data_IF_712926323333
#
_entry.id   IF_712926323333
#
_cell.length_a   1.000
_cell.length_b   1.000
_cell.length_c   1.000
_cell.angle_alpha   90.00
_cell.angle_beta   90.00
_cell.angle_gamma   90.00
#
_symmetry.space_group_name_H-M   'P 1'
#
loop_
_entity.id
_entity.type
_entity.pdbx_description
1 polymer ?
#
# COMPACT_ATOMS: atom_id res chain seq x y z
N UNK A 1 20.75 -5.94 -20.30
CA UNK A 1 20.45 -6.11 -19.01
C UNK A 1 21.44 -5.90 -18.06
N UNK A 2 21.78 -6.40 -16.36
CA UNK A 2 22.38 -6.53 -15.68
C UNK A 2 22.73 -7.83 -15.46
N UNK A 3 24.15 -7.65 -15.16
CA UNK A 3 25.11 -9.28 -14.28
C UNK A 3 24.36 -9.42 -12.93
N UNK A 4 23.43 -10.74 -12.33
CA UNK A 4 23.39 -11.19 -11.57
C UNK A 4 23.92 -12.28 -11.05
N UNK A 5 25.14 -13.07 -11.93
CA UNK A 5 25.88 -13.94 -11.73
C UNK A 5 26.81 -14.34 -13.27
N UNK A 6 28.06 -14.98 -12.87
CA UNK A 6 29.24 -15.15 -13.80
C UNK A 6 29.89 -16.27 -13.57
N UNK A 7 29.91 -17.52 -14.04
CA UNK A 7 30.20 -18.92 -13.81
C UNK A 7 31.00 -18.81 -14.75
N UNK A 8 32.32 -18.88 -14.93
CA UNK A 8 33.02 -19.46 -15.93
C UNK A 8 33.29 -20.90 -15.67
N UNK A 9 33.65 -21.70 -16.83
CA UNK A 9 34.15 -23.33 -16.49
C UNK A 9 34.92 -23.68 -17.63
N UNK A 10 35.80 -24.69 -17.92
CA UNK A 10 36.91 -24.64 -19.11
C UNK A 10 36.47 -24.87 -20.33
N UNK A 11 35.12 -25.00 -20.59
CA UNK A 11 34.41 -25.25 -21.70
C UNK A 11 33.28 -23.93 -21.94
N UNK A 12 32.70 -23.97 -21.00
CA UNK A 12 31.49 -22.78 -20.85
C UNK A 12 31.11 -21.32 -20.08
N UNK A 13 31.20 -20.32 -20.69
CA UNK A 13 30.83 -19.08 -19.75
C UNK A 13 29.16 -19.34 -19.55
N UNK A 14 28.77 -19.19 -17.80
CA UNK A 14 27.53 -19.15 -18.21
C UNK A 14 27.22 -17.49 -16.69
N UNK A 15 25.98 -17.14 -17.83
CA UNK A 15 25.88 -15.85 -16.98
C UNK A 15 24.17 -15.78 -16.70
N UNK A 16 24.02 -15.23 -15.54
CA UNK A 16 22.63 -14.44 -15.44
C UNK A 16 22.49 -13.36 -15.64
N UNK A 17 21.38 -12.83 -16.15
CA UNK A 17 20.97 -11.42 -16.58
C UNK A 17 19.41 -11.36 -16.63
N UNK A 18 19.83 -10.16 -15.49
CA UNK A 18 18.31 -9.60 -15.73
C UNK A 18 17.83 -8.19 -15.68
N UNK A 19 16.51 -7.90 -16.45
CA UNK A 19 16.81 -6.48 -16.61
C UNK A 19 15.13 -5.51 -15.91
N UNK A 20 15.12 -6.29 -14.62
CA UNK A 20 14.18 -6.35 -14.05
C UNK A 20 12.08 -6.21 -14.61
N UNK A 21 12.06 -6.96 -15.74
CA UNK A 21 10.76 -7.14 -15.58
C UNK A 21 10.10 -8.58 -15.30
N UNK A 22 10.88 -9.24 -14.94
CA UNK A 22 10.73 -10.31 -14.06
C UNK A 22 11.73 -10.50 -12.63
N UNK A 23 11.01 -11.32 -12.05
CA UNK A 23 12.16 -11.72 -11.16
C UNK A 23 13.43 -12.87 -11.45
N UNK A 24 12.89 -13.42 -12.42
CA UNK A 24 13.65 -14.48 -13.08
C UNK A 24 14.84 -13.65 -13.91
N UNK A 25 16.13 -14.09 -13.51
CA UNK A 25 17.27 -13.90 -14.81
C UNK A 25 17.18 -15.22 -16.03
N UNK A 26 17.22 -14.48 -17.35
CA UNK A 26 17.58 -14.96 -18.38
C UNK A 26 19.27 -15.44 -18.35
N UNK A 27 18.84 -17.26 -17.93
CA UNK A 27 20.29 -17.70 -18.78
C UNK A 27 21.06 -17.46 -19.88
N UNK A 28 22.44 -16.68 -19.65
CA UNK A 28 23.32 -17.36 -20.71
C UNK A 28 24.16 -18.04 -21.02
N UNK A 29 24.51 -18.89 -22.52
CA UNK A 29 25.92 -19.61 -22.36
C UNK A 29 26.28 -19.16 -23.44
N UNK A 30 27.89 -19.16 -23.20
CA UNK A 30 28.93 -17.93 -23.53
C UNK A 30 29.85 -18.96 -24.54
N UNK A 31 30.72 -19.26 -25.39
CA UNK A 31 31.87 -19.74 -24.94
C UNK A 31 32.97 -18.62 -24.23
N UNK A 32 34.06 -19.46 -23.39
CA UNK A 32 34.49 -18.71 -22.26
C UNK A 32 35.42 -17.78 -22.89
N UNK A 33 36.04 -17.74 -24.17
CA UNK A 33 36.56 -16.37 -25.28
C UNK A 33 36.06 -15.34 -25.20
N UNK A 34 34.41 -15.01 -24.77
CA UNK A 34 33.24 -13.90 -24.51
C UNK A 34 33.63 -13.36 -23.23
N UNK A 35 34.24 -14.35 -22.51
CA UNK A 35 34.57 -13.29 -20.98
C UNK A 35 35.64 -12.55 -20.88
N UNK A 36 35.05 -11.34 -20.72
CA UNK A 36 35.52 -10.05 -20.50
C UNK A 36 36.37 -9.62 -19.47
N UNK A 37 37.48 -8.85 -18.67
CA UNK A 37 37.47 -8.79 -17.51
C UNK A 37 36.58 -8.24 -16.35
N UNK A 38 35.86 -6.78 -17.33
CA UNK A 38 34.78 -6.16 -16.71
C UNK A 38 33.84 -7.03 -16.46
N UNK A 39 33.28 -8.09 -16.93
CA UNK A 39 32.52 -8.76 -16.80
C UNK A 39 32.01 -9.45 -15.31
N UNK A 40 31.54 -8.26 -14.91
CA UNK A 40 31.39 -8.39 -13.49
C UNK A 40 30.16 -8.42 -12.73
N UNK A 41 29.70 -8.85 -11.92
CA UNK A 41 28.15 -8.74 -10.72
C UNK A 41 27.98 -7.10 -11.24
N UNK A 42 27.03 -7.07 -11.53
CA UNK A 42 26.09 -5.67 -11.15
C UNK A 42 26.35 -4.43 -12.42
N UNK A 43 27.01 -5.21 -13.42
CA UNK A 43 27.42 -4.57 -14.60
C UNK A 43 26.77 -4.40 -15.77
N UNK A 44 26.44 -3.56 -16.62
CA UNK A 44 25.46 -3.86 -17.51
C UNK A 44 25.90 -3.98 -18.73
N UNK A 45 25.13 -4.76 -19.42
CA UNK A 45 25.20 -5.21 -20.33
C UNK A 45 24.45 -5.68 -21.81
N UNK A 46 24.93 -5.60 -23.05
CA UNK A 46 24.02 -6.06 -24.25
C UNK A 46 24.79 -7.61 -24.83
N UNK A 47 23.48 -8.45 -25.10
CA UNK A 47 24.10 -9.30 -25.44
C UNK A 47 23.22 -9.64 -26.72
N UNK A 48 23.76 -10.27 -27.84
CA UNK A 48 23.23 -10.72 -28.95
C UNK A 48 23.55 -12.15 -29.07
N UNK A 49 22.29 -13.31 -29.70
CA UNK A 49 22.26 -14.17 -29.45
C UNK A 49 20.95 -14.83 -30.25
N UNK A 50 21.08 -16.36 -30.16
CA UNK A 50 19.96 -17.37 -30.17
C UNK A 50 19.25 -17.94 -28.98
N UNK A 51 17.97 -17.20 -28.90
CA UNK A 51 17.03 -18.09 -27.76
C UNK A 51 16.65 -19.52 -28.43
N UNK A 52 17.51 -20.29 -27.16
CA UNK A 52 17.04 -22.09 -27.70
C UNK A 52 16.58 -22.54 -26.50
N UNK A 53 15.53 -23.67 -26.66
CA UNK A 53 15.19 -24.21 -25.14
C UNK A 53 16.55 -25.10 -24.98
N UNK A 54 16.33 -25.30 -23.19
CA UNK A 54 17.34 -25.23 -22.52
C UNK A 54 17.14 -26.41 -22.05
N UNK A 55 18.87 -27.03 -22.08
CA UNK A 55 18.29 -29.01 -21.71
C UNK A 55 18.03 -28.98 -20.24
N UNK A 56 17.95 -28.05 -19.13
CA UNK A 56 18.00 -27.80 -17.86
C UNK A 56 16.14 -28.16 -17.58
N UNK A 57 15.66 -28.59 -16.62
CA UNK A 57 14.74 -28.70 -16.35
C UNK A 57 14.27 -28.08 -15.08
N UNK A 58 14.99 -26.79 -15.13
CA UNK A 58 14.77 -25.78 -13.98
C UNK A 58 14.48 -24.34 -14.81
N UNK A 59 14.78 -24.17 -15.91
CA UNK A 59 14.96 -23.31 -17.31
C UNK A 59 14.62 -23.33 -18.48
N UNK A 60 13.08 -22.93 -18.81
CA UNK A 60 12.44 -23.71 -20.08
C UNK A 60 13.24 -22.67 -21.40
N UNK A 61 14.19 -22.11 -21.02
CA UNK A 61 15.40 -21.22 -22.71
C UNK A 61 16.57 -20.74 -22.01
N UNK A 62 17.19 -20.66 -22.66
CA UNK A 62 18.73 -20.02 -22.46
C UNK A 62 19.25 -19.20 -23.94
N UNK A 63 19.92 -18.36 -23.70
CA UNK A 63 20.41 -17.66 -24.98
C UNK A 63 21.63 -18.14 -25.00
N UNK A 64 22.08 -18.73 -26.31
CA UNK A 64 23.12 -18.91 -26.94
C UNK A 64 24.13 -17.56 -27.48
N UNK A 65 24.67 -17.07 -26.29
CA UNK A 65 25.44 -15.72 -26.75
C UNK A 65 26.64 -16.24 -28.24
N UNK A 66 26.22 -14.99 -29.04
CA UNK A 66 27.13 -15.01 -30.10
C UNK A 66 28.41 -13.98 -29.67
N UNK A 67 27.68 -12.53 -29.07
CA UNK A 67 28.41 -11.24 -28.65
C UNK A 67 27.64 -11.06 -27.06
N UNK A 68 29.45 -10.79 -26.25
CA UNK A 68 28.77 -9.77 -25.01
C UNK A 68 29.27 -8.40 -25.39
N UNK A 69 28.73 -7.40 -24.78
CA UNK A 69 28.84 -5.99 -24.88
C UNK A 69 29.13 -5.60 -23.66
N UNK A 70 30.17 -4.96 -22.82
CA UNK A 70 29.96 -4.40 -21.68
C UNK A 70 29.48 -3.30 -21.50
N UNK A 71 28.18 -2.59 -21.32
CA UNK A 71 27.94 -1.41 -21.68
C UNK A 71 28.91 -0.36 -20.12
N UNK A 72 28.65 -0.86 -19.15
CA UNK A 72 28.59 -0.23 -17.89
C UNK A 72 29.62 -1.14 -17.12
N UNK A 73 31.19 -1.10 -17.27
CA UNK A 73 31.04 -1.97 -16.17
C UNK A 73 31.08 -1.33 -14.49
N UNK A 74 30.95 -2.71 -13.28
CA UNK A 74 30.79 -2.24 -12.20
C UNK A 74 32.10 -2.73 -11.32
N UNK A 75 32.35 -2.00 -10.56
CA UNK A 75 33.36 -2.17 -9.58
C UNK A 75 32.61 -2.85 -8.15
N UNK A 76 33.24 -4.36 -7.99
CA UNK A 76 32.72 -5.09 -7.12
C UNK A 76 32.89 -4.71 -5.68
N UNK A 77 34.11 -3.78 -5.58
CA UNK A 77 34.43 -3.57 -4.40
C UNK A 77 33.62 -2.52 -3.84
N UNK A 78 33.40 -1.56 -4.53
CA UNK A 78 33.03 -0.48 -4.18
C UNK A 78 31.46 -0.21 -4.24
N UNK A 79 30.68 -1.59 -4.84
CA UNK A 79 29.22 -2.03 -4.76
C UNK A 79 28.89 -2.28 -3.66
N UNK A 80 27.34 -1.21 -3.13
CA UNK A 80 27.52 -2.18 -1.62
C UNK A 80 26.49 -3.19 -1.21
N UNK A 81 25.61 -3.31 -2.42
CA UNK A 81 24.85 -4.76 -2.41
C UNK A 81 25.73 -6.49 -2.97
N UNK A 82 26.42 -6.82 -2.00
CA UNK A 82 27.12 -7.70 -2.54
C UNK A 82 26.44 -9.30 -2.94
N UNK A 83 27.24 -9.74 -3.94
CA UNK A 83 26.90 -10.87 -4.57
C UNK A 83 26.74 -12.22 -3.56
N UNK A 84 25.77 -13.00 -3.27
CA UNK A 84 25.45 -13.92 -2.47
C UNK A 84 25.09 -13.87 -0.99
N UNK A 85 25.25 -12.53 -0.94
CA UNK A 85 24.92 -11.96 0.26
C UNK A 85 23.86 -11.91 0.55
N UNK A 86 22.93 -12.20 1.55
CA UNK A 86 21.60 -11.53 2.16
C UNK A 86 22.20 -10.13 3.23
N UNK A 87 21.62 -9.04 2.32
CA UNK A 87 21.66 -7.60 3.34
C UNK A 87 19.85 -7.47 3.62
N UNK A 88 20.29 -7.43 5.41
CA UNK A 88 19.00 -6.76 5.80
C UNK A 88 18.27 -5.45 5.41
N UNK A 89 16.94 -5.35 5.31
CA UNK A 89 16.22 -4.42 5.02
C UNK A 89 16.78 -2.72 4.98
N UNK A 90 17.48 -2.54 6.34
CA UNK A 90 17.81 -1.47 6.83
C UNK A 90 19.12 -1.16 6.09
N UNK A 91 19.75 -1.76 6.09
CA UNK A 91 21.23 -1.84 5.11
C UNK A 91 20.68 -1.30 3.87
N UNK A 92 19.86 -2.03 2.78
CA UNK A 92 19.18 -1.73 1.92
C UNK A 92 18.65 -0.75 1.63
N UNK A 93 17.67 0.07 2.45
CA UNK A 93 17.01 1.21 2.66
C UNK A 93 17.90 2.18 2.67
N UNK A 94 19.33 2.19 3.03
CA UNK A 94 20.54 3.03 2.91
C UNK A 94 21.11 3.83 1.93
N UNK A 95 20.64 2.80 0.82
CA UNK A 95 21.07 3.26 -0.60
C UNK A 95 19.43 3.03 -1.84
N UNK A 96 18.99 4.61 -1.62
CA UNK A 96 17.87 4.56 -2.36
C UNK A 96 17.81 4.50 -3.57
N UNK A 97 18.93 4.79 -4.08
CA UNK A 97 19.57 4.70 -5.47
C UNK A 97 19.53 3.44 -6.42
N UNK A 98 19.87 2.70 -5.62
CA UNK A 98 20.28 0.96 -5.72
C UNK A 98 19.42 -0.02 -5.03
N UNK A 99 18.58 0.00 -4.35
CA UNK A 99 17.81 -0.43 -3.82
C UNK A 99 16.85 -1.95 -4.26
N UNK A 100 16.37 -1.19 -5.29
CA UNK A 100 15.52 -1.39 -6.46
C UNK A 100 16.29 -2.78 -6.86
N UNK A 101 17.59 -2.71 -6.76
CA UNK A 101 18.42 -3.81 -7.31
C UNK A 101 18.16 -5.57 -7.01
N UNK A 102 18.01 -5.05 -5.51
CA UNK A 102 17.76 -6.34 -4.49
C UNK A 102 16.24 -7.28 -4.77
N UNK A 103 16.23 -8.43 -5.06
CA UNK A 103 14.82 -9.14 -5.53
C UNK A 103 13.79 -8.69 -5.04
N UNK A 104 13.79 -8.37 -3.09
CA UNK A 104 12.60 -7.96 -2.05
C UNK A 104 12.26 -6.78 -2.89
N UNK A 105 12.86 -5.98 -3.19
CA UNK A 105 12.23 -4.33 -3.49
C UNK A 105 11.83 -4.30 -4.79
N UNK A 106 12.53 -5.14 -5.87
CA UNK A 106 12.54 -5.10 -7.24
C UNK A 106 10.94 -5.75 -7.02
N UNK A 107 10.75 -6.94 -6.50
CA UNK A 107 9.62 -7.61 -6.48
C UNK A 107 8.60 -6.98 -5.51
N UNK A 108 9.08 -6.44 -4.77
CA UNK A 108 7.53 -5.13 -3.77
C UNK A 108 7.11 -3.81 -5.24
N UNK A 109 8.48 -3.30 -6.04
CA UNK A 109 8.00 -2.44 -6.96
C UNK A 109 7.16 -3.22 -8.10
N UNK A 110 7.44 -4.02 -8.80
CA UNK A 110 6.43 -4.52 -9.64
C UNK A 110 5.15 -5.40 -8.97
N UNK A 111 4.59 -5.44 -7.82
CA UNK A 111 3.65 -5.28 -6.97
C UNK A 111 2.86 -4.44 -6.92
N UNK A 112 3.73 -3.60 -6.51
CA UNK A 112 2.87 -1.98 -6.23
C UNK A 112 2.64 -1.94 -7.86
N UNK A 113 3.35 -1.75 -8.90
CA UNK A 113 3.07 -1.18 -10.17
C UNK A 113 1.77 -2.12 -10.71
N UNK A 114 1.30 -3.50 -10.41
CA UNK A 114 0.43 -4.17 -10.62
C UNK A 114 -0.90 -3.92 -10.05
N UNK A 115 -0.76 -3.94 -8.88
CA UNK A 115 -1.51 -3.33 -7.77
C UNK A 115 -2.53 -1.87 -8.67
N UNK A 116 -1.31 -1.08 -8.56
CA UNK A 116 -1.70 0.21 -8.96
C UNK A 116 -2.64 -0.13 -10.29
N UNK A 117 -2.07 -0.46 -11.24
CA UNK A 117 -2.82 -0.31 -12.09
C UNK A 117 -4.07 -1.29 -12.27
N UNK A 118 -4.45 -2.52 -11.32
CA UNK A 118 -5.53 -3.42 -11.20
C UNK A 118 -6.61 -2.37 -9.97
N UNK A 119 -6.49 -1.27 -9.25
CA UNK A 119 -6.95 -0.24 -8.84
C UNK A 119 -7.86 0.71 -9.57
N UNK A 120 -6.54 1.08 -10.51
CA UNK A 120 -7.56 1.96 -11.63
C UNK A 120 -8.11 1.43 -13.24
N UNK A 121 -7.96 0.23 -13.14
CA UNK A 121 -8.72 -0.76 -13.98
C UNK A 121 -10.20 -0.97 -12.99
N UNK A 122 -10.15 -1.25 -11.99
CA UNK A 122 -11.05 -1.61 -11.34
C UNK A 122 -12.29 -0.45 -11.43
N UNK A 123 -11.54 0.46 -10.83
CA UNK A 123 -12.35 2.38 -10.99
C UNK A 123 -13.27 2.49 -12.42
N UNK A 124 -12.27 2.45 -13.07
CA UNK A 124 -12.68 2.22 -14.61
C UNK A 124 -13.84 1.88 -14.65
N UNK A 125 -13.78 -0.09 -14.70
CA UNK A 125 -14.76 -0.63 -15.10
C UNK A 125 -15.90 -0.76 -14.55
N UNK A 126 -15.73 -0.02 -13.00
CA UNK A 126 -17.11 0.08 -12.35
C UNK A 126 -17.80 2.03 -12.83
N UNK A 127 -17.15 2.70 -13.80
CA UNK A 127 -17.65 3.90 -13.87
C UNK A 127 -16.87 5.05 -13.36
N UNK A 128 -16.32 4.79 -12.00
CA UNK A 128 -15.64 6.12 -11.50
C UNK A 128 -14.71 7.22 -12.33
N UNK A 129 -14.89 8.26 -12.31
CA UNK A 129 -13.97 9.33 -12.83
C UNK A 129 -12.76 9.71 -11.80
N UNK A 130 -11.50 9.55 -12.60
CA UNK A 130 -10.80 9.69 -12.13
C UNK A 130 -10.46 11.05 -11.77
N UNK A 131 -10.30 11.89 -10.49
CA UNK A 131 -10.41 12.72 -9.63
C UNK A 131 -8.41 13.45 -9.31
N UNK A 132 -8.09 14.65 -9.73
CA UNK A 132 -6.92 14.72 -9.54
C UNK A 132 -7.40 15.68 -8.19
N UNK A 133 -7.49 15.67 -7.08
CA UNK A 133 -7.57 16.27 -5.87
C UNK A 133 -5.94 17.08 -5.96
N UNK A 134 -6.21 18.61 -5.28
CA UNK A 134 -5.28 19.59 -4.90
C UNK A 134 -4.47 18.97 -3.67
N UNK A 135 -2.92 19.06 -4.17
CA UNK A 135 -2.37 18.54 -2.50
C UNK A 135 -1.60 20.10 -2.17
N UNK A 136 -1.92 21.02 -2.11
CA UNK A 136 -1.75 22.31 -1.25
C UNK A 136 -3.22 22.62 -1.44
N UNK A 137 -3.52 23.04 -0.08
CA UNK A 137 -4.65 23.05 0.52
C UNK A 137 -4.61 24.00 1.79
N UNK A 138 -5.93 24.65 1.93
CA UNK A 138 -5.85 25.87 3.36
C UNK A 138 -6.80 24.62 4.37
N UNK A 139 -7.34 23.58 3.88
CA UNK A 139 -7.71 23.21 4.47
C UNK A 139 -7.41 22.18 5.51
N UNK A 140 -7.66 21.62 7.07
CA UNK A 140 -7.33 20.84 7.69
C UNK A 140 -8.67 19.30 7.36
N UNK A 141 -8.62 18.29 6.36
CA UNK A 141 -9.22 17.64 6.32
C UNK A 141 -9.75 16.66 7.42
N UNK A 142 -9.17 16.22 8.37
CA UNK A 142 -9.15 15.39 9.46
C UNK A 142 -9.02 16.37 10.76
N UNK A 143 -8.81 17.32 10.92
CA UNK A 143 -8.87 17.93 11.84
C UNK A 143 -7.88 17.65 13.44
N UNK A 144 -6.43 16.83 12.57
CA UNK A 144 -5.64 16.78 13.78
C UNK A 144 -4.57 17.53 13.87
N UNK A 145 -4.54 18.98 13.05
CA UNK A 145 -3.52 19.55 13.57
C UNK A 145 -2.45 19.42 13.14
N UNK A 146 -1.74 18.08 12.86
CA UNK A 146 -0.61 17.87 12.08
C UNK A 146 -0.33 17.60 10.97
N UNK A 147 -0.17 19.63 10.51
CA UNK A 147 -0.17 19.37 8.94
C UNK A 147 1.17 20.03 8.54
N UNK A 148 1.58 19.66 7.83
CA UNK A 148 2.87 20.18 6.82
C UNK A 148 2.51 21.80 6.11
N UNK A 149 3.39 22.70 7.12
CA UNK A 149 2.89 23.94 6.35
C UNK A 149 4.02 24.12 5.13
N UNK A 150 3.47 24.89 4.39
CA UNK A 150 3.81 25.37 3.14
C UNK A 150 4.46 26.87 3.17
N UNK A 151 5.60 27.70 2.97
CA UNK A 151 6.02 28.85 3.26
C UNK A 151 6.65 29.09 2.40
N UNK A 152 6.97 29.98 1.18
CA UNK A 152 7.82 30.36 0.61
C UNK A 152 8.83 31.59 1.44
N UNK A 153 10.05 31.50 1.23
CA UNK A 153 11.06 32.66 1.75
C UNK A 153 11.45 33.42 0.94
N UNK A 154 10.69 35.01 1.03
CA UNK A 154 10.73 36.12 0.23
C UNK A 154 11.81 36.38 0.37
N UNK A 155 12.58 37.20 -0.57
CA UNK A 155 13.85 37.61 -0.44
C UNK A 155 13.54 38.92 0.68
N UNK A 156 14.13 39.12 1.84
CA UNK A 156 14.43 40.43 2.55
C UNK A 156 13.33 41.47 2.55
N UNK A 157 12.30 41.74 1.78
CA UNK A 157 11.60 43.45 2.01
C UNK A 157 10.07 42.65 1.35
N UNK A 158 9.50 41.60 1.78
CA UNK A 158 7.65 42.60 1.69
C UNK A 158 7.35 41.50 2.85
N UNK A 159 6.35 42.20 3.92
CA UNK A 159 5.44 41.85 4.84
C UNK A 159 5.17 40.24 4.65
N UNK A 160 4.95 39.62 5.68
CA UNK A 160 4.96 38.14 6.23
C UNK A 160 3.22 37.87 5.48
N UNK A 161 3.24 37.54 3.63
CA UNK A 161 2.45 37.43 3.53
C UNK A 161 2.45 35.68 2.78
N UNK A 162 1.68 34.67 3.51
CA UNK A 162 1.53 33.81 2.85
C UNK A 162 1.32 33.67 1.39
N UNK A 163 1.53 32.91 0.85
CA UNK A 163 1.83 32.49 -0.68
C UNK A 163 0.29 32.70 -1.39
N UNK A 164 0.16 32.42 -0.44
CA UNK A 164 -1.79 32.33 -1.42
C UNK A 164 -2.59 33.33 -0.26
N UNK A 165 -2.21 34.29 0.60
CA UNK A 165 -2.62 35.35 1.27
C UNK A 165 -3.17 34.86 2.79
N UNK A 166 -3.56 33.33 2.66
CA UNK A 166 -3.80 32.88 3.64
C UNK A 166 -3.05 31.24 4.11
N UNK A 167 -2.72 30.24 5.42
CA UNK A 167 -2.16 29.71 5.22
C UNK A 167 -1.93 28.64 4.53
N UNK A 168 -1.23 27.62 4.31
CA UNK A 168 -1.29 26.70 3.06
C UNK A 168 -0.50 25.86 3.73
N UNK A 169 -1.21 24.41 2.97
CA UNK A 169 -0.27 22.71 3.86
C UNK A 169 -0.20 21.60 2.96
N UNK A 170 0.08 21.05 3.28
CA UNK A 170 0.17 19.33 2.49
C UNK A 170 -1.17 18.92 2.55
N UNK A 171 -1.90 18.36 1.77
CA UNK A 171 -3.16 17.94 2.44
C UNK A 171 -2.96 16.46 3.13
N UNK A 172 -4.04 16.38 3.91
CA UNK A 172 -3.99 14.79 4.32
C UNK A 172 -5.01 13.74 3.46
N UNK A 173 -5.44 14.22 3.20
CA UNK A 173 -6.80 13.73 1.97
C UNK A 173 -7.60 14.40 1.46
N UNK A 174 -7.33 13.85 0.29
CA UNK A 174 -8.56 15.04 -0.80
C UNK A 174 -10.24 14.47 -0.80
N UNK A 175 -10.73 14.08 0.21
CA UNK A 175 -11.92 13.62 0.70
C UNK A 175 -12.88 14.70 0.26
N UNK A 176 -12.45 16.35 1.60
CA UNK A 176 -13.38 17.15 1.06
C UNK A 176 -13.61 17.75 -0.52
N UNK A 177 -12.89 17.61 -1.03
CA UNK A 177 -12.77 18.16 -2.75
C UNK A 177 -13.58 16.53 -3.54
N UNK A 178 -13.70 15.22 -2.77
CA UNK A 178 -14.23 14.45 -4.20
C UNK A 178 -15.51 14.56 -3.49
N UNK A 179 -16.07 14.99 -2.27
CA UNK A 179 -16.93 14.99 -1.76
C UNK A 179 -18.06 16.21 -2.70
N UNK A 180 -17.32 17.10 -3.02
CA UNK A 180 -17.85 18.43 -4.02
C UNK A 180 -17.90 17.41 -5.42
N UNK A 181 -17.24 17.19 -6.12
CA UNK A 181 -17.04 16.34 -7.47
C UNK A 181 -18.20 15.26 -7.33
N UNK A 182 -18.27 14.77 -6.46
CA UNK A 182 -19.53 13.16 -6.18
C UNK A 182 -20.90 14.11 -6.64
N UNK A 183 -21.12 15.37 -6.17
CA UNK A 183 -22.26 16.11 -6.82
C UNK A 183 -22.46 16.27 -8.28
N UNK A 184 -21.32 16.26 -9.15
CA UNK A 184 -21.31 16.39 -10.39
C UNK A 184 -21.04 15.14 -11.23
N UNK A 185 -20.59 14.00 -10.67
CA UNK A 185 -20.44 12.69 -11.10
C UNK A 185 -20.59 11.81 -9.81
N UNK A 186 -21.23 11.15 -10.10
CA UNK A 186 -22.16 10.10 -9.20
C UNK A 186 -20.95 9.23 -8.65
N UNK A 187 -20.17 8.92 -9.41
CA UNK A 187 -18.98 8.28 -8.62
C UNK A 187 -17.46 8.49 -8.78
N UNK A 188 -16.91 9.12 -8.32
CA UNK A 188 -15.47 9.73 -8.02
C UNK A 188 -14.77 9.02 -7.50
N UNK A 189 -12.91 9.11 -8.07
CA UNK A 189 -11.78 8.42 -6.90
C UNK A 189 -10.82 9.65 -7.30
N UNK A 190 -9.69 9.50 -6.24
CA UNK A 190 -8.42 10.18 -6.39
C UNK A 190 -7.34 9.01 -6.08
N UNK A 191 -6.32 9.12 -6.60
CA UNK A 191 -5.01 8.33 -6.13
C UNK A 191 -4.07 9.25 -6.24
N UNK A 192 -3.58 9.79 -5.33
CA UNK A 192 -2.47 10.73 -5.04
C UNK A 192 -1.66 10.53 -3.73
N UNK A 193 -0.63 11.71 -3.46
CA UNK A 193 -0.04 11.14 -2.60
C UNK A 193 -0.24 12.22 -1.07
N UNK A 194 -0.46 11.54 0.30
CA UNK A 194 -0.66 12.38 1.68
C UNK A 194 -0.10 12.52 2.31
N UNK A 195 0.00 13.64 2.84
CA UNK A 195 0.87 13.79 3.86
C UNK A 195 0.59 13.55 5.30
N UNK A 196 1.35 13.34 6.24
CA UNK A 196 1.02 13.99 8.05
C UNK A 196 1.72 13.87 8.51
N UNK A 197 2.21 15.20 9.52
CA UNK A 197 3.26 15.62 10.43
C UNK A 197 3.68 14.48 11.47
N UNK A 198 2.77 13.33 11.52
CA UNK A 198 3.04 12.88 13.21
C UNK A 198 4.02 12.63 13.06
N UNK A 199 4.77 13.06 14.32
CA UNK A 199 5.91 12.39 14.84
C UNK A 199 6.26 10.70 15.39
N UNK A 200 5.26 9.96 14.74
CA UNK A 200 5.43 8.41 14.91
C UNK A 200 6.14 7.81 14.57
N UNK A 201 7.83 7.56 15.03
CA UNK A 201 8.62 6.84 14.53
C UNK A 201 8.62 5.07 14.59
N UNK A 202 6.66 4.47 14.48
CA UNK A 202 6.44 3.28 14.12
C UNK A 202 7.28 2.57 12.51
N UNK A 203 6.91 1.24 12.85
CA UNK A 203 7.16 0.20 11.49
C UNK A 203 6.34 0.71 10.08
N UNK A 204 5.03 1.42 11.01
CA UNK A 204 3.73 1.69 9.73
C UNK A 204 3.77 2.64 9.32
N UNK A 205 3.63 3.74 10.36
CA UNK A 205 3.60 4.99 9.50
C UNK A 205 4.76 5.43 8.56
N UNK A 206 4.34 6.70 7.66
CA UNK A 206 5.00 7.40 6.55
C UNK A 206 4.76 8.79 6.49
N UNK A 207 5.71 9.71 6.70
CA UNK A 207 5.18 11.28 6.65
C UNK A 207 4.37 11.36 4.93
N UNK A 208 4.64 10.74 4.09
CA UNK A 208 4.80 10.72 3.27
C UNK A 208 3.88 8.98 2.62
N UNK A 209 2.81 9.21 2.00
CA UNK A 209 2.32 8.08 1.08
C UNK A 209 1.03 8.72 0.48
N UNK A 210 0.81 7.39 0.01
CA UNK A 210 -0.96 7.07 -1.13
C UNK A 210 -1.77 7.14 -0.85
N UNK A 211 -2.70 7.56 -1.11
CA UNK A 211 -4.03 7.17 -0.67
C UNK A 211 -4.95 6.99 -2.00
N UNK A 212 -5.39 6.11 -1.35
CA UNK A 212 -6.73 5.64 -2.82
C UNK A 212 -7.95 5.69 -2.15
N UNK A 213 -8.69 7.25 -2.63
CA UNK A 213 -10.35 7.61 -2.11
C UNK A 213 -11.00 7.67 -3.07
N UNK A 214 -12.27 7.22 -2.50
CA UNK A 214 -13.66 7.13 -3.17
C UNK A 214 -14.85 7.51 -2.67
N UNK A 215 -15.38 8.57 -3.44
CA UNK A 215 -16.99 9.23 -2.86
C UNK A 215 -17.93 8.36 -3.97
N UNK A 216 -18.98 8.74 -3.48
CA UNK A 216 -19.78 7.80 -4.08
C UNK A 216 -21.61 8.31 -3.62
N UNK A 217 -22.02 9.10 -4.53
CA UNK A 217 -23.39 9.34 -4.52
C UNK A 217 -24.17 8.84 -4.23
N UNK A 218 -25.38 8.95 -3.76
CA UNK A 218 -26.67 7.97 -3.60
C UNK A 218 -26.41 7.01 -2.59
N UNK A 219 -25.50 7.25 -1.85
CA UNK A 219 -25.53 5.70 -0.73
C UNK A 219 -26.19 6.09 0.34
N UNK A 220 -27.28 4.83 0.43
CA UNK A 220 -28.13 4.62 1.60
C UNK A 220 -27.65 4.34 2.93
N UNK A 221 -26.16 3.42 3.07
CA UNK A 221 -26.44 2.66 3.90
C UNK A 221 -24.55 2.48 3.94
N UNK A 222 -23.66 2.10 5.33
CA UNK A 222 -22.43 1.20 4.99
C UNK A 222 -22.83 0.02 4.02
N UNK A 223 -23.41 -0.72 4.04
CA UNK A 223 -23.08 -1.74 3.13
C UNK A 223 -22.80 -1.50 1.51
N UNK A 224 -23.54 -0.31 0.93
CA UNK A 224 -22.69 0.19 -0.36
C UNK A 224 -21.19 0.74 0.06
N UNK A 225 -20.47 0.95 1.20
CA UNK A 225 -19.49 1.18 0.70
C UNK A 225 -18.62 0.17 1.24
N UNK A 226 -19.37 -0.84 1.94
CA UNK A 226 -18.37 -1.67 1.90
C UNK A 226 -18.09 -2.91 0.99
N UNK A 227 -19.50 -2.98 0.18
CA UNK A 227 -19.37 -3.63 -1.09
C UNK A 227 -18.30 -3.18 -1.98
N UNK A 228 -18.09 -2.04 -2.06
CA UNK A 228 -17.34 -1.77 -2.77
C UNK A 228 -15.81 -1.63 -2.24
N UNK A 229 -15.27 -1.46 -1.07
CA UNK A 229 -14.10 -2.16 -0.40
C UNK A 229 -13.69 -3.23 -0.52
N UNK A 230 -14.83 -4.07 -0.48
CA UNK A 230 -14.62 -6.18 -0.83
C UNK A 230 -14.30 -6.35 -2.48
N UNK A 231 -15.00 -5.38 -3.17
CA UNK A 231 -14.81 -5.64 -4.79
C UNK A 231 -13.36 -5.36 -5.05
N UNK A 232 -13.20 -3.84 -4.81
CA UNK A 232 -11.71 -3.57 -4.47
C UNK A 232 -10.68 -4.45 -4.08
N UNK A 233 -10.62 -4.97 -2.68
CA UNK A 233 -9.64 -5.62 -2.72
C UNK A 233 -9.72 -7.08 -3.42
N UNK A 234 -11.01 -7.94 -3.54
CA UNK A 234 -10.68 -9.35 -4.20
C UNK A 234 -10.44 -8.78 -5.65
N UNK A 235 -10.80 -7.94 -6.65
CA UNK A 235 -10.24 -7.79 -7.92
C UNK A 235 -8.46 -7.33 -8.13
N UNK A 236 -8.33 -6.25 -7.42
CA UNK A 236 -6.92 -6.08 -6.76
C UNK A 236 -5.68 -7.24 -6.59
N UNK A 237 -6.59 -8.03 -5.37
CA UNK A 237 -5.21 -8.93 -5.06
C UNK A 237 -5.34 -10.18 -5.78
N UNK A 238 -6.62 -10.58 -6.51
CA UNK A 238 -6.48 -11.71 -7.73
C UNK A 238 -5.67 -10.68 -8.80
N UNK A 239 -5.76 -9.62 -9.22
CA UNK A 239 -4.90 -9.05 -10.19
C UNK A 239 -3.24 -9.10 -10.05
N UNK A 240 -2.93 -9.38 -8.85
CA UNK A 240 -1.72 -9.34 -8.50
C UNK A 240 -1.35 -10.61 -7.94
N UNK A 241 -2.21 -11.47 -7.49
CA UNK A 241 -1.78 -12.88 -7.68
C UNK A 241 -1.65 -13.45 -8.66
N UNK A 242 -2.28 -12.94 -9.80
CA UNK A 242 -2.33 -13.79 -11.62
C UNK A 242 -1.08 -13.11 -12.42
N UNK A 243 -1.08 -12.09 -12.28
CA UNK A 243 0.05 -10.92 -13.15
C UNK A 243 1.61 -11.05 -11.93
N UNK A 244 1.21 -11.21 -10.75
CA UNK A 244 3.41 -11.52 -10.28
C UNK A 244 3.18 -12.54 -9.59
N UNK A 245 2.48 -13.86 -9.63
CA UNK A 245 2.59 -15.18 -8.84
C UNK A 245 3.94 -15.17 -8.31
N UNK A 246 5.32 -14.97 -9.16
CA UNK A 246 6.58 -15.70 -8.40
C UNK A 246 7.29 -14.09 -7.74
N UNK A 247 6.84 -13.06 -7.85
CA UNK A 247 7.10 -12.03 -7.05
C UNK A 247 6.91 -11.93 -5.92
N UNK A 248 5.07 -12.55 -5.91
CA UNK A 248 3.98 -13.03 -4.66
C UNK A 248 4.97 -13.76 -3.99
N UNK A 249 5.10 -14.93 -3.68
CA UNK A 249 5.85 -16.30 -3.75
C UNK A 249 6.92 -15.91 -2.81
N UNK A 250 8.09 -15.23 -3.43
CA UNK A 250 9.46 -13.99 -3.15
C UNK A 250 8.83 -14.18 -1.43
N UNK A 251 7.52 -13.40 -1.27
CA UNK A 251 7.17 -12.99 0.37
C UNK A 251 6.96 -13.74 0.52
N UNK A 252 5.73 -14.76 0.60
CA UNK A 252 5.75 -16.17 1.04
C UNK A 252 6.62 -16.98 2.02
N UNK A 253 8.00 -17.00 0.96
CA UNK A 253 8.81 -17.60 1.22
C UNK A 253 9.55 -17.26 2.13
N UNK A 254 10.24 -15.70 2.09
CA UNK A 254 11.27 -15.18 2.73
C UNK A 254 10.92 -13.81 3.42
N UNK A 255 9.47 -13.57 3.62
CA UNK A 255 9.05 -11.96 4.57
C UNK A 255 8.28 -12.53 5.18
N UNK A 256 7.16 -13.04 4.83
CA UNK A 256 5.76 -13.42 5.65
C UNK A 256 5.68 -15.14 5.59
N UNK A 257 6.19 -15.88 5.83
CA UNK A 257 5.93 -16.74 5.56
C UNK A 257 4.84 -17.76 6.20
N UNK A 258 4.37 -17.14 7.79
CA UNK A 258 3.25 -17.39 8.04
C UNK A 258 1.96 -17.17 7.42
N UNK A 259 2.42 -15.80 6.79
CA UNK A 259 0.95 -15.11 5.62
C UNK A 259 0.21 -16.39 4.60
N UNK A 260 1.40 -17.33 4.66
CA UNK A 260 1.66 -18.81 3.23
C UNK A 260 -0.02 -19.22 3.42
N UNK A 261 -0.74 -19.25 4.35
CA UNK A 261 -1.57 -20.36 5.10
C UNK A 261 -3.32 -19.51 4.80
N UNK A 262 -3.04 -18.43 4.41
CA UNK A 262 -4.69 -18.07 3.95
C UNK A 262 -5.47 -18.32 2.42
N UNK A 263 -4.57 -19.25 2.28
CA UNK A 263 -4.48 -19.35 0.65
C UNK A 263 -4.95 -20.84 1.18
N UNK A 264 -6.42 -20.32 1.60
CA UNK A 264 -7.54 -21.86 1.53
C UNK A 264 -7.78 -22.25 0.39
N UNK A 265 -7.09 -23.12 -0.04
CA UNK A 265 -7.15 -24.42 -1.26
C UNK A 265 -8.70 -24.72 -1.99
N UNK A 266 -9.49 -23.72 -2.57
CA UNK A 266 -10.51 -24.25 -3.21
C UNK A 266 -9.90 -24.77 -4.22
N UNK A 267 -10.20 -26.39 -4.48
CA UNK A 267 -9.93 -27.61 -6.07
C UNK A 267 -9.76 -26.67 -6.90
N UNK A 268 -9.68 -25.01 -7.32
CA UNK A 268 -9.55 -24.85 -8.07
C UNK A 268 -8.62 -23.52 -7.78
N UNK A 269 -7.78 -23.31 -8.71
CA UNK A 269 -6.69 -22.34 -8.67
C UNK A 269 -6.40 -21.26 -8.38
N UNK A 270 -7.61 -20.82 -8.35
CA UNK A 270 -7.20 -18.70 -7.42
C UNK A 270 -7.75 -19.04 -6.20
N UNK A 271 -7.05 -18.28 -5.31
CA UNK A 271 -7.28 -17.72 -3.82
C UNK A 271 -8.65 -16.88 -3.68
N UNK A 272 -9.28 -17.28 -3.39
CA UNK A 272 -10.49 -16.90 -3.41
C UNK A 272 -9.97 -16.27 -1.41
N UNK A 273 -10.31 -14.63 -1.88
CA UNK A 273 -10.10 -13.96 -0.20
C UNK A 273 -11.53 -14.10 0.35
N UNK A 274 -11.83 -14.99 1.03
CA UNK A 274 -13.30 -15.36 1.77
C UNK A 274 -13.47 -13.99 3.00
N UNK A 275 -14.33 -12.71 1.98
CA UNK A 275 -15.23 -12.27 3.01
C UNK A 275 -16.61 -13.19 2.53
N UNK A 276 -16.95 -13.74 4.74
CA UNK A 276 -17.51 -14.08 5.05
C UNK A 276 -18.79 -12.60 5.98
N UNK A 277 -19.86 -13.07 4.76
CA UNK A 277 -20.87 -12.39 6.10
C UNK A 277 -20.97 -12.29 7.30
N UNK A 278 -20.95 -13.08 7.74
CA UNK A 278 -20.18 -13.49 9.74
C UNK A 278 -19.06 -12.64 9.69
N UNK A 279 -18.53 -11.66 9.28
CA UNK A 279 -16.75 -11.28 9.31
C UNK A 279 -17.84 -9.40 9.36
N UNK A 280 -18.81 -9.31 9.82
CA UNK A 280 -19.34 -7.74 9.94
C UNK A 280 -19.77 -7.71 11.50
N UNK A 281 -18.87 -7.01 12.10
CA UNK A 281 -19.24 -6.20 13.90
C UNK A 281 -19.49 -5.44 14.11
N UNK A 282 -20.34 -4.91 14.95
CA UNK A 282 -19.96 -3.49 15.62
C UNK A 282 -18.89 -3.23 16.21
N UNK A 283 -18.46 -1.91 16.49
CA UNK A 283 -17.63 -1.93 17.75
C UNK A 283 -18.24 -1.78 18.68
N UNK A 284 -19.42 -2.10 19.43
CA UNK A 284 -19.77 -2.52 20.43
C UNK A 284 -19.66 -3.55 20.76
N UNK A 285 -19.92 -4.36 19.92
CA UNK A 285 -19.38 -6.09 19.83
C UNK A 285 -18.17 -6.52 20.03
N UNK A 286 -17.10 -5.39 19.31
CA UNK A 286 -15.87 -5.62 18.89
C UNK A 286 -15.08 -5.23 20.66
N UNK A 287 -15.51 -4.51 21.23
CA UNK A 287 -15.33 -4.28 22.54
C UNK A 287 -15.55 -5.19 23.66
N UNK A 288 -16.67 -5.79 23.35
CA UNK A 288 -17.21 -7.13 24.49
C UNK A 288 -16.03 -8.48 23.59
N UNK A 289 -16.25 -8.36 22.46
CA UNK A 289 -15.31 -9.91 22.15
C UNK A 289 -13.36 -9.49 22.83
N UNK A 290 -12.74 -8.01 22.80
CA UNK A 290 -11.75 -7.68 23.37
C UNK A 290 -12.13 -8.41 25.04
N UNK A 291 -13.01 -7.62 25.57
CA UNK A 291 -12.85 -7.87 27.32
C UNK A 291 -13.04 -9.33 27.44
N UNK A 292 -13.54 -10.04 26.45
CA UNK A 292 -13.71 -11.27 26.71
C UNK A 292 -12.39 -12.34 26.47
N UNK A 293 -11.70 -11.68 26.07
CA UNK A 293 -10.51 -12.04 25.01
C UNK A 293 -9.28 -12.97 26.49
N UNK A 294 -8.99 -14.23 26.37
CA UNK A 294 -8.27 -15.02 27.68
C UNK A 294 -6.57 -13.77 27.92
N UNK A 295 -6.18 -12.97 26.72
CA UNK A 295 -4.88 -12.07 26.82
C UNK A 295 -5.26 -10.94 27.29
N UNK A 296 -4.28 -10.72 27.71
CA UNK A 296 -4.04 -9.45 28.61
C UNK A 296 -3.36 -8.36 27.28
N UNK A 297 -4.07 -7.25 27.05
CA UNK A 297 -3.87 -6.35 26.31
C UNK A 297 -3.09 -5.14 26.90
N UNK A 298 -2.10 -4.88 25.95
CA UNK A 298 -1.15 -3.29 26.91
C UNK A 298 -2.38 -2.14 27.03
N UNK A 299 -3.09 -1.77 26.07
CA UNK A 299 -3.82 -0.87 25.95
C UNK A 299 -5.14 -1.66 26.31
N UNK A 300 -6.09 -1.06 27.09
CA UNK A 300 -7.47 -1.32 27.75
C UNK A 300 -8.35 -1.53 26.70
N UNK A 301 -9.05 -2.65 26.31
CA UNK A 301 -9.99 -2.06 25.15
C UNK A 301 -11.17 -1.70 26.27
N UNK A 302 -11.71 -0.18 25.75
CA UNK A 302 -13.07 0.63 26.66
C UNK A 302 -13.55 1.10 25.91
N UNK A 303 -15.39 1.18 25.61
CA UNK A 303 -16.08 1.62 24.71
C UNK A 303 -15.90 3.49 24.49
N UNK A 304 -15.24 3.79 24.05
CA UNK A 304 -15.26 5.10 23.69
C UNK A 304 -14.33 5.36 23.45
N UNK A 305 -12.80 4.06 23.58
CA UNK A 305 -11.06 4.14 23.17
C UNK A 305 -11.33 3.57 21.87
N UNK A 306 -9.99 4.35 21.01
CA UNK A 306 -9.73 3.99 20.02
C UNK A 306 -9.05 2.62 20.12
N UNK A 307 -9.33 1.32 18.77
CA UNK A 307 -8.66 0.08 18.36
C UNK A 307 -7.86 -0.09 18.15
N UNK A 308 -6.59 0.04 18.87
CA UNK A 308 -5.06 -0.07 18.76
C UNK A 308 -4.92 -1.72 18.25
N UNK A 309 -4.01 -1.52 17.46
CA UNK A 309 -3.51 -2.73 16.13
C UNK A 309 -3.22 -4.19 17.03
N UNK A 310 -2.82 -4.18 18.12
CA UNK A 310 -3.33 -5.29 19.21
C UNK A 310 -4.47 -5.93 19.09
N UNK A 311 -5.34 -5.17 19.10
CA UNK A 311 -6.90 -5.27 19.21
C UNK A 311 -7.29 -5.87 17.88
N UNK A 312 -7.19 -4.88 16.70
CA UNK A 312 -7.69 -4.64 15.40
C UNK A 312 -7.27 -6.97 15.03
N UNK A 313 -5.67 -7.30 15.62
CA UNK A 313 -5.10 -8.25 14.77
C UNK A 313 -5.49 -9.09 15.87
N UNK A 314 -6.05 -9.01 17.12
CA UNK A 314 -6.95 -10.08 17.79
C UNK A 314 -8.31 -10.23 17.44
N UNK A 315 -9.20 -9.16 16.77
CA UNK A 315 -10.55 -9.46 16.33
C UNK A 315 -10.34 -10.38 14.88
N UNK A 316 -9.53 -9.64 13.89
CA UNK A 316 -9.00 -10.63 13.20
C UNK A 316 -8.54 -12.37 13.16
N UNK A 317 -8.00 -12.75 13.98
CA UNK A 317 -7.17 -13.70 14.18
C UNK A 317 -9.09 -14.55 15.12
N UNK A 318 -9.92 -13.91 16.12
CA UNK A 318 -10.80 -14.45 16.87
C UNK A 318 -12.09 -14.63 15.28
N UNK A 319 -11.88 -13.95 14.45
CA UNK A 319 -13.04 -14.28 13.56
C UNK A 319 -12.70 -15.27 12.18
N UNK A 320 -11.32 -15.74 12.40
CA UNK A 320 -10.72 -17.10 11.86
C UNK A 320 -9.65 -16.30 10.61
N UNK A 321 -8.98 -15.55 10.91
CA UNK A 321 -7.83 -15.14 9.96
C UNK A 321 -8.39 -14.69 8.75
N UNK A 322 -9.76 -14.15 8.71
CA UNK A 322 -10.44 -13.61 7.24
C UNK A 322 -10.72 -11.97 7.66
N UNK A 323 -10.94 -11.24 6.59
CA UNK A 323 -11.00 -10.03 6.87
C UNK A 323 -12.64 -9.65 7.07
N UNK A 324 -12.07 -8.61 8.61
CA UNK A 324 -13.37 -7.96 9.05
C UNK A 324 -13.84 -6.80 9.32
N UNK A 325 -14.80 -6.25 9.04
CA UNK A 325 -15.77 -5.02 8.70
C UNK A 325 -15.69 -4.66 10.40
N UNK A 326 -15.09 -3.86 11.19
CA UNK A 326 -16.10 -3.24 11.79
C UNK A 326 -16.62 -1.88 11.90
N UNK A 327 -17.47 -2.07 12.23
CA UNK A 327 -18.79 -0.54 11.77
C UNK A 327 -19.36 0.06 13.11
N UNK A 328 -19.98 0.91 13.16
CA UNK A 328 -20.34 2.02 14.46
C UNK A 328 -19.53 2.72 15.10
N UNK A 329 -18.15 2.94 14.76
CA UNK A 329 -17.62 4.18 16.13
C UNK A 329 -17.86 4.78 16.96
N UNK A 330 -17.69 4.96 18.16
CA UNK A 330 -18.01 6.11 18.95
C UNK A 330 -17.96 7.38 18.07
N UNK A 331 -19.12 8.26 18.32
CA UNK A 331 -18.96 9.69 17.72
C UNK A 331 -17.97 10.69 18.32
N UNK A 332 -17.59 10.76 19.22
CA UNK A 332 -16.65 11.61 19.59
C UNK A 332 -14.98 10.98 19.15
N UNK A 333 -14.96 9.79 18.60
CA UNK A 333 -13.74 9.17 18.39
C UNK A 333 -13.36 9.78 16.71
N UNK A 334 -14.58 10.21 16.15
CA UNK A 334 -14.20 10.11 14.95
C UNK A 334 -14.43 11.63 13.97
N UNK A 335 -14.11 11.50 12.46
CA UNK A 335 -14.08 12.79 12.20
C UNK A 335 -15.63 13.61 11.97
N UNK A 336 -15.42 15.06 12.02
CA UNK A 336 -16.86 15.65 12.14
C UNK A 336 -17.59 15.60 10.89
N UNK A 337 -17.13 15.19 9.88
CA UNK A 337 -17.88 14.94 8.57
C UNK A 337 -19.00 13.38 8.39
N UNK A 338 -18.60 12.61 9.48
CA UNK A 338 -19.00 11.20 9.57
C UNK A 338 -20.22 11.50 9.94
N UNK A 339 -21.56 10.89 9.17
CA UNK A 339 -22.98 10.66 9.86
C UNK A 339 -23.02 10.25 11.12
N UNK A 340 -24.03 10.86 11.90
CA UNK A 340 -24.55 10.45 13.15
C UNK A 340 -25.61 9.49 12.68
N UNK A 341 -25.34 8.60 13.65
CA UNK A 341 -26.23 7.41 13.40
C UNK A 341 -27.69 7.50 14.14
N UNK A 342 -27.45 8.52 15.37
CA UNK A 342 -28.43 9.03 16.58
C UNK A 342 -28.95 7.75 17.42
N UNK A 343 -28.36 6.91 17.55
CA UNK A 343 -28.25 5.84 18.57
C UNK A 343 -28.46 5.80 19.41
N UNK A 344 -29.82 6.00 20.75
CA UNK A 344 -29.19 5.56 21.78
C UNK A 344 -29.02 6.89 22.37
N UNK A 345 -28.18 6.44 24.25
CA UNK A 345 -27.59 7.23 24.63
C UNK A 345 -26.10 7.75 24.86
N UNK A 346 -25.76 6.55 23.86
CA UNK A 346 -23.96 6.58 23.61
C UNK A 346 -24.26 6.43 21.72
N UNK A 347 -23.90 8.20 21.41
CA UNK A 347 -23.98 8.33 19.93
C UNK A 347 -22.82 7.07 19.12
N UNK A 348 -23.02 6.81 18.07
CA UNK A 348 -21.98 6.05 17.35
C UNK A 348 -22.19 7.24 15.86
N UNK A 349 -21.17 6.55 15.15
CA UNK A 349 -21.47 7.18 13.44
C UNK A 349 -21.60 6.47 12.35
N UNK A 350 -21.58 6.68 11.64
CA UNK A 350 -21.83 5.35 10.52
C UNK A 350 -20.51 5.36 9.67
N UNK A 351 -19.51 4.70 10.59
CA UNK A 351 -18.41 4.30 10.43
C UNK A 351 -17.65 3.04 9.90
N UNK A 352 -17.10 2.88 9.29
CA UNK A 352 -16.65 1.26 8.71
C UNK A 352 -15.24 1.28 8.45
N UNK A 353 -14.35 0.25 9.36
CA UNK A 353 -13.03 -0.05 9.41
C UNK A 353 -13.00 -1.25 8.75
N UNK A 354 -12.26 -1.70 7.81
CA UNK A 354 -11.57 -2.80 6.78
C UNK A 354 -10.29 -3.23 7.79
N UNK A 355 -10.46 -5.00 8.87
CA UNK A 355 -9.15 -5.26 8.93
C UNK A 355 -8.89 -6.42 8.52
N UNK A 356 -7.81 -6.53 8.30
CA UNK A 356 -7.16 -7.45 7.07
C UNK A 356 -6.20 -8.54 8.23
N UNK A 357 -5.73 -9.58 8.25
CA UNK A 357 -4.66 -10.82 9.02
C UNK A 357 -3.20 -10.20 8.46
N UNK A 358 -2.48 -9.82 9.87
CA UNK A 358 -1.54 -9.79 10.15
C UNK A 358 -1.33 -8.23 9.68
N UNK A 359 -1.98 -7.52 9.23
CA UNK A 359 -2.00 -5.98 9.38
C UNK A 359 -2.69 -5.40 9.89
N UNK A 360 -3.92 -5.60 10.02
CA UNK A 360 -4.98 -4.76 11.02
C UNK A 360 -5.62 -4.00 10.15
N UNK A 361 -5.65 -2.78 10.44
CA UNK A 361 -6.72 -1.78 9.41
C UNK A 361 -6.10 -1.19 8.38
N UNK A 362 -6.32 -1.88 6.92
CA UNK A 362 -6.09 -1.33 5.44
C UNK A 362 -6.96 -0.47 5.11
N UNK A 363 -8.08 -0.29 5.43
CA UNK A 363 -8.89 1.11 4.79
C UNK A 363 -10.33 1.24 5.27
N UNK A 364 -10.32 3.27 5.95
CA UNK A 364 -11.80 3.04 6.35
C UNK A 364 -12.25 4.03 5.27
N UNK A 365 -14.00 3.94 6.06
CA UNK A 365 -15.04 4.40 5.77
C UNK A 365 -16.10 5.03 6.10
N UNK A 366 -16.51 6.19 5.65
CA UNK A 366 -17.90 6.44 6.83
C UNK A 366 -19.17 6.77 5.46
N UNK A 367 -20.37 6.77 6.07
CA UNK A 367 -21.66 7.85 5.71
C UNK A 367 -21.06 9.24 5.80
N UNK A 368 -21.62 10.55 4.93
CA UNK A 368 -20.77 11.49 5.22
C UNK A 368 -22.34 12.39 5.83
N UNK A 369 -22.17 13.02 6.92
CA UNK A 369 -23.32 13.61 7.34
C UNK A 369 -23.50 14.70 6.45
N UNK A 370 -24.88 14.53 5.79
CA UNK A 370 -25.77 15.41 4.58
C UNK A 370 -26.54 16.52 5.06
N UNK A 371 -26.23 16.04 6.63
CA UNK A 371 -27.95 16.98 7.16
C UNK A 371 -27.40 18.19 7.80
N UNK A 372 -27.35 19.40 7.22
CA UNK A 372 -27.12 20.71 7.54
C UNK A 372 -26.82 21.27 8.70
N UNK A 373 -27.86 20.98 9.66
CA UNK A 373 -27.66 21.22 10.87
C UNK A 373 -26.88 20.83 12.00
N UNK A 374 -26.55 19.14 11.50
CA UNK A 374 -26.08 18.01 12.40
C UNK A 374 -24.67 18.81 12.02
N UNK A 375 -24.36 18.85 10.78
CA UNK A 375 -22.95 19.13 10.19
C UNK A 375 -22.36 20.41 11.00
N UNK A 376 -22.74 21.65 10.83
CA UNK A 376 -22.89 22.64 11.75
C UNK A 376 -22.34 22.79 12.86
N UNK A 377 -23.52 21.70 13.43
CA UNK A 377 -23.30 21.68 15.18
C UNK A 377 -21.94 20.90 15.43
N UNK A 378 -21.48 20.10 14.46
CA UNK A 378 -20.05 19.37 14.68
C UNK A 378 -19.09 19.96 14.50
N UNK A 379 -19.26 20.55 13.42
CA UNK A 379 -17.69 21.64 12.67
C UNK A 379 -18.26 22.80 14.06
N UNK A 380 -18.92 23.23 14.80
CA UNK A 380 -18.91 24.46 16.20
C UNK A 380 -18.17 23.82 17.11
N UNK A 381 -18.51 22.15 17.64
CA UNK A 381 -17.38 21.62 18.68
C UNK A 381 -16.59 21.48 18.42
N UNK A 382 -15.68 21.34 16.76
CA UNK A 382 -14.53 20.59 16.48
C UNK A 382 -13.57 22.06 16.51
N UNK A 383 -14.30 23.10 15.85
CA UNK A 383 -13.32 24.42 15.94
C UNK A 383 -13.19 25.08 17.67
N UNK A 384 -13.56 24.61 18.34
CA UNK A 384 -14.04 24.86 19.98
C UNK A 384 -12.57 23.73 20.65
N UNK A 385 -12.42 22.68 19.91
CA UNK A 385 -11.51 21.57 20.81
C UNK A 385 -10.22 21.74 20.16
N UNK A 386 -9.89 22.89 19.32
CA UNK A 386 -8.31 23.33 18.80
C UNK A 386 -7.62 24.37 20.25
N UNK A 387 -8.11 25.09 20.37
CA UNK A 387 -8.14 25.84 21.23
C UNK A 387 -8.12 25.92 22.70
N UNK A 388 -7.66 24.41 23.12
CA UNK A 388 -7.58 23.90 24.24
C UNK A 388 -6.19 23.59 24.47
#
# INVERSE_FOLDING_TARGET
GWVRSVRSQKEVLFLHINDGSSLESLQVVADPSLEKRDLTFGSAVEVQGKLVKSPHRMQNMELQAETINVVGPCDIWSFPLKMKERHPLEYVRQFPHLRCRNNTLGALLRIRSEATAGIHSFFQDNGYVHIHTPIITSNDCEGAGELFQIEVKAKESAEETHFFNVPAFLTVSGQLHLEVMAGAFTHVFTFGPTFRAENSQSRRHLAEFYMVEAELSFTESLQDIMQVMEDLFKTVTSTVLSKCPRDVELFHKYIAPAQKVMHVTGKNCNPVILFSSSCRISYNEAVEILKQAPQTFTFKPEWGCDLQTEHEKYLVKHCGEVPVFVVNYPYDLKPFYMRDNEDGPQHTVAAVDLLVPGVGELCGGSLREERLPLLESRLQRYGKSTDA
#
